data_IF_080949306784
#
_entry.id   IF_080949306784
#
_cell.length_a   1.000
_cell.length_b   1.000
_cell.length_c   1.000
_cell.angle_alpha   90.00
_cell.angle_beta   90.00
_cell.angle_gamma   90.00
#
_symmetry.space_group_name_H-M   'P 1'
#
loop_
_entity.id
_entity.type
_entity.pdbx_description
1 polymer ?
#
# COMPACT_ATOMS: atom_id res chain seq x y z
N UNK A 1 -14.28 -3.83 -0.42
CA UNK A 1 -14.00 -4.56 -1.28
C UNK A 1 -13.68 -4.49 -2.66
N UNK A 2 -12.44 -3.85 -3.29
CA UNK A 2 -12.44 -4.20 -4.46
C UNK A 2 -12.39 -5.38 -5.00
N UNK A 3 -12.81 -5.22 -6.22
CA UNK A 3 -13.17 -7.10 -6.90
C UNK A 3 -11.52 -7.83 -7.16
N UNK A 4 -10.59 -6.36 -7.42
CA UNK A 4 -9.37 -7.16 -8.10
C UNK A 4 -8.53 -7.18 -7.00
N UNK A 5 -8.26 -6.91 -5.45
CA UNK A 5 -7.17 -7.83 -4.80
C UNK A 5 -7.66 -8.99 -4.67
N UNK A 6 -9.05 -9.08 -3.90
CA UNK A 6 -9.99 -10.31 -3.83
C UNK A 6 -9.94 -11.26 -5.04
N UNK A 7 -9.62 -11.08 -6.24
CA UNK A 7 -9.52 -12.20 -7.28
C UNK A 7 -7.97 -12.15 -7.28
N UNK A 8 -6.87 -11.52 -7.26
CA UNK A 8 -5.46 -11.93 -7.41
C UNK A 8 -5.54 -13.00 -5.84
N UNK A 9 -5.75 -12.88 -5.38
CA UNK A 9 -5.53 -14.06 -3.87
C UNK A 9 -6.30 -15.33 -3.95
N UNK A 10 -7.61 -15.52 -4.67
CA UNK A 10 -8.28 -16.42 -5.15
C UNK A 10 -7.00 -16.80 -6.48
N UNK A 11 -6.91 -15.98 -7.32
CA UNK A 11 -5.72 -16.59 -8.62
C UNK A 11 -4.46 -17.37 -7.91
N UNK A 12 -4.13 -16.48 -7.05
CA UNK A 12 -2.95 -17.26 -6.48
C UNK A 12 -3.00 -18.60 -5.62
N UNK A 13 -4.03 -19.44 -5.45
CA UNK A 13 -4.54 -20.56 -5.17
C UNK A 13 -4.50 -21.25 -5.90
N UNK A 14 -4.89 -20.69 -7.31
CA UNK A 14 -5.21 -21.84 -8.19
C UNK A 14 -3.73 -22.10 -9.31
N UNK A 15 -3.11 -20.64 -9.34
CA UNK A 15 -1.90 -20.40 -10.54
C UNK A 15 -0.71 -19.44 -10.05
N UNK A 16 0.42 -20.25 -9.50
CA UNK A 16 1.30 -19.83 -9.02
C UNK A 16 2.63 -19.09 -9.92
N UNK A 17 2.01 -19.52 -11.25
CA UNK A 17 2.32 -18.77 -12.35
C UNK A 17 2.01 -17.24 -12.54
N UNK A 18 1.07 -17.06 -11.85
CA UNK A 18 0.70 -15.31 -11.64
C UNK A 18 1.30 -14.43 -11.72
N UNK A 19 1.44 -15.04 -10.15
CA UNK A 19 2.17 -14.03 -9.01
C UNK A 19 3.77 -14.22 -9.31
N UNK A 20 4.47 -14.80 -10.05
CA UNK A 20 6.01 -14.93 -10.68
C UNK A 20 5.70 -13.28 -11.77
N UNK A 21 5.20 -13.73 -12.69
CA UNK A 21 4.47 -12.89 -13.90
C UNK A 21 4.50 -11.55 -13.60
N UNK A 22 2.99 -11.30 -12.21
CA UNK A 22 3.25 -10.02 -11.64
C UNK A 22 4.53 -9.38 -11.31
N UNK A 23 5.23 -10.08 -10.15
CA UNK A 23 6.25 -9.71 -9.96
C UNK A 23 7.00 -9.42 -10.82
N UNK A 24 7.57 -9.91 -11.70
CA UNK A 24 8.63 -9.65 -12.70
C UNK A 24 7.75 -8.42 -13.67
N UNK A 25 6.51 -7.76 -13.30
CA UNK A 25 6.12 -6.60 -13.77
C UNK A 25 6.77 -5.44 -13.58
N UNK A 26 6.84 -5.49 -11.90
CA UNK A 26 7.80 -4.28 -11.52
C UNK A 26 9.26 -4.23 -12.30
N UNK A 27 10.18 -3.70 -12.38
CA UNK A 27 11.19 -3.41 -13.11
C UNK A 27 10.91 -3.24 -14.26
N UNK A 28 9.96 -3.35 -15.17
CA UNK A 28 9.18 -2.40 -16.30
C UNK A 28 8.20 -1.42 -15.73
N UNK A 29 8.04 -0.38 -16.71
CA UNK A 29 7.23 0.62 -16.40
C UNK A 29 5.55 -0.35 -16.30
N UNK A 30 4.63 0.76 -15.27
CA UNK A 30 3.22 -0.29 -14.88
C UNK A 30 2.72 0.10 -16.39
N UNK A 31 2.16 -1.30 -16.60
CA UNK A 31 1.61 -1.33 -17.91
C UNK A 31 2.43 -1.81 -18.93
N UNK A 32 3.22 -1.72 -18.93
CA UNK A 32 3.90 -2.11 -20.32
C UNK A 32 4.75 -3.65 -20.37
N UNK A 33 4.79 -4.45 -19.53
CA UNK A 33 4.64 -5.55 -19.46
C UNK A 33 3.96 -6.33 -19.78
N UNK A 34 3.99 -6.96 -21.06
CA UNK A 34 2.98 -7.89 -21.90
C UNK A 34 2.51 -9.13 -21.13
N UNK A 35 3.30 -10.04 -20.73
CA UNK A 35 2.34 -10.93 -19.72
C UNK A 35 1.83 -11.22 -18.89
N UNK A 36 1.33 -9.78 -18.50
CA UNK A 36 0.84 -9.28 -16.91
C UNK A 36 -0.52 -9.35 -17.30
N UNK A 37 -0.83 -8.72 -18.97
CA UNK A 37 -2.17 -8.12 -19.40
C UNK A 37 -3.50 -9.12 -18.99
N UNK A 38 -3.45 -10.35 -19.38
CA UNK A 38 -4.73 -11.29 -18.77
C UNK A 38 -4.94 -11.27 -17.16
N UNK A 39 -4.08 -10.62 -16.12
CA UNK A 39 -4.18 -10.62 -15.08
C UNK A 39 -4.59 -9.23 -14.60
N UNK A 40 -4.47 -8.03 -15.68
CA UNK A 40 -4.96 -6.77 -15.18
C UNK A 40 -6.11 -6.39 -15.65
N UNK A 41 -6.19 -6.22 -16.95
CA UNK A 41 -6.96 -5.72 -18.09
C UNK A 41 -8.36 -6.05 -17.88
N UNK A 42 -8.90 -7.50 -17.34
CA UNK A 42 -9.85 -7.74 -16.90
C UNK A 42 -11.04 -6.54 -15.84
N UNK A 43 -10.04 -5.67 -15.48
CA UNK A 43 -10.32 -4.77 -13.91
C UNK A 43 -10.07 -3.39 -14.63
N UNK A 44 -9.50 -3.20 -15.68
CA UNK A 44 -9.19 -1.66 -16.27
C UNK A 44 -9.83 -1.64 -17.70
N UNK A 45 -11.26 -0.88 -17.08
CA UNK A 45 -12.01 -0.69 -18.59
C UNK A 45 -11.87 0.71 -19.40
N UNK A 46 -11.06 0.58 -20.66
CA UNK A 46 -11.08 1.85 -21.50
C UNK A 46 -10.08 2.68 -21.02
N UNK A 47 -9.48 2.19 -19.89
CA UNK A 47 -8.92 3.52 -19.62
C UNK A 47 -7.41 3.10 -19.73
N UNK A 48 -6.26 4.28 -20.59
CA UNK A 48 -5.26 3.86 -21.56
C UNK A 48 -4.37 4.92 -19.94
N UNK A 49 -4.61 5.78 -18.80
CA UNK A 49 -4.05 6.68 -18.35
C UNK A 49 -3.51 5.98 -16.48
N UNK A 50 -3.87 6.95 -15.71
CA UNK A 50 -2.94 6.81 -14.27
C UNK A 50 -3.74 5.70 -13.80
N UNK A 51 -5.21 5.23 -13.97
CA UNK A 51 -6.46 4.28 -13.23
C UNK A 51 -5.30 2.69 -13.37
N UNK A 52 -4.91 2.48 -15.08
CA UNK A 52 -4.03 1.35 -15.30
C UNK A 52 -2.92 1.06 -15.07
N UNK A 53 -1.84 2.36 -14.96
CA UNK A 53 -1.02 2.38 -14.56
C UNK A 53 -0.81 1.62 -12.78
N UNK A 54 -1.83 2.54 -11.85
CA UNK A 54 -1.71 2.12 -10.71
C UNK A 54 -2.47 0.42 -10.29
N UNK A 55 -3.57 0.15 -11.10
CA UNK A 55 -3.52 -1.51 -11.23
C UNK A 55 -2.47 -2.66 -11.46
N UNK A 56 -1.47 -2.03 -12.43
CA UNK A 56 -0.55 -3.06 -12.70
C UNK A 56 0.59 -3.00 -11.64
N UNK A 57 0.63 -1.69 -10.96
CA UNK A 57 1.42 -0.95 -9.87
C UNK A 57 1.33 -2.08 -8.69
N UNK A 58 0.09 -1.84 -7.80
CA UNK A 58 -0.54 -2.41 -7.08
C UNK A 58 -0.48 -4.18 -7.40
N UNK A 59 -0.78 -4.30 -8.08
CA UNK A 59 -0.58 -5.63 -8.86
C UNK A 59 0.88 -7.17 -8.86
N UNK A 60 1.94 -6.16 -8.90
CA UNK A 60 3.29 -6.52 -9.10
C UNK A 60 3.68 -5.98 -7.62
N UNK A 61 3.34 -4.84 -7.34
CA UNK A 61 3.57 -5.09 -5.42
C UNK A 61 2.77 -5.61 -4.81
N UNK A 62 1.72 -6.09 -4.54
CA UNK A 62 1.00 -7.34 -4.22
C UNK A 62 1.86 -8.87 -4.61
N UNK A 63 2.47 -8.87 -5.44
CA UNK A 63 2.46 -10.30 -5.89
C UNK A 63 3.99 -10.13 -5.49
N UNK A 64 4.63 -8.98 -4.84
CA UNK A 64 6.43 -8.67 -4.44
C UNK A 64 6.22 -9.14 -3.08
N UNK A 65 5.11 -8.82 -2.54
CA UNK A 65 4.85 -8.95 -1.17
C UNK A 65 4.12 -9.84 -0.61
N UNK A 66 3.43 -10.91 -1.41
CA UNK A 66 2.71 -11.95 -1.23
C UNK A 66 3.46 -13.12 -0.41
N UNK A 67 3.10 -13.44 1.28
CA UNK A 67 3.69 -14.39 1.72
C UNK A 67 2.40 -15.27 1.96
N UNK A 68 2.80 -16.31 2.45
CA UNK A 68 2.06 -17.99 2.84
C UNK A 68 1.83 -17.82 4.62
N UNK A 69 0.76 -17.56 4.50
CA UNK A 69 0.78 -17.61 6.08
C UNK A 69 0.93 -16.38 6.88
N UNK A 70 0.83 -15.51 5.64
CA UNK A 70 0.60 -14.23 7.05
C UNK A 70 -0.14 -13.79 7.88
N UNK A 71 -0.14 -13.82 9.11
CA UNK A 71 -0.99 -13.65 10.12
C UNK A 71 -0.50 -11.92 10.90
N UNK A 72 -1.88 -11.77 10.57
CA UNK A 72 -1.92 -10.03 11.27
C UNK A 72 -3.21 -9.49 10.47
N UNK A 73 -3.51 -8.87 11.35
CA UNK A 73 -4.77 -7.70 10.55
C UNK A 73 -4.01 -6.63 9.67
N UNK A 74 -4.72 -7.06 8.20
CA UNK A 74 -3.63 -5.72 6.97
C UNK A 74 -4.06 -4.67 7.92
N UNK A 75 -3.04 -3.99 7.45
CA UNK A 75 -3.05 -2.02 7.82
C UNK A 75 -2.68 -1.32 6.60
N UNK A 76 -3.27 -0.23 6.60
CA UNK A 76 -2.80 0.74 5.49
C UNK A 76 -1.08 1.11 5.67
N UNK A 77 -0.87 1.34 4.28
CA UNK A 77 0.88 1.77 4.06
C UNK A 77 1.15 2.44 4.87
N UNK A 78 0.57 3.78 5.16
CA UNK A 78 0.80 4.79 6.63
C UNK A 78 0.76 4.15 7.86
N UNK A 79 0.58 3.36 8.31
CA UNK A 79 0.54 2.68 9.56
C UNK A 79 1.75 1.32 9.24
N UNK A 80 1.48 0.76 8.29
CA UNK A 80 2.79 0.14 8.19
C UNK A 80 4.61 0.73 8.27
N UNK A 81 4.18 1.76 7.81
CA UNK A 81 5.63 2.56 7.63
C UNK A 81 5.84 2.92 9.12
N UNK A 82 5.11 3.31 9.91
CA UNK A 82 5.14 3.75 11.61
C UNK A 82 5.49 2.62 12.55
N UNK A 83 4.61 1.59 11.96
CA UNK A 83 5.11 0.16 12.83
C UNK A 83 6.75 -0.28 12.82
N UNK A 84 6.79 -0.24 11.55
CA UNK A 84 8.23 -1.11 10.90
C UNK A 84 9.08 0.37 11.47
N UNK A 85 9.00 1.90 11.30
CA UNK A 85 9.85 2.27 12.48
C UNK A 85 10.12 2.61 13.84
N UNK A 86 8.90 2.13 14.45
CA UNK A 86 8.88 1.53 15.73
C UNK A 86 9.77 0.26 16.01
N UNK A 87 9.30 -0.46 15.11
CA UNK A 87 10.48 -1.87 15.34
C UNK A 87 11.61 -1.14 15.07
N UNK A 88 12.13 -0.51 14.30
CA UNK A 88 13.35 -0.40 13.67
C UNK A 88 14.42 0.35 14.32
N UNK A 89 13.71 1.34 15.13
CA UNK A 89 14.26 2.23 16.08
C UNK A 89 14.87 3.75 15.12
N UNK A 90 14.73 3.29 13.67
CA UNK A 90 15.42 4.04 12.76
C UNK A 90 14.29 4.89 12.51
N UNK A 91 14.77 6.58 12.43
CA UNK A 91 14.05 7.69 11.67
C UNK A 91 14.27 7.92 10.10
N UNK A 92 15.00 6.47 9.50
CA UNK A 92 15.28 6.87 7.98
C UNK A 92 14.16 6.07 7.89
N UNK A 93 13.23 5.36 7.99
CA UNK A 93 12.01 5.31 7.23
C UNK A 93 10.91 6.56 7.11
N UNK A 94 11.11 7.07 8.04
CA UNK A 94 10.14 8.39 8.10
C UNK A 94 10.24 9.47 7.09
N UNK A 95 12.12 9.27 6.63
CA UNK A 95 12.43 10.40 5.34
C UNK A 95 12.13 9.82 3.91
N UNK A 96 11.97 8.41 4.44
CA UNK A 96 11.32 7.94 2.71
C UNK A 96 10.35 7.85 2.95
N UNK A 97 9.33 7.68 3.85
CA UNK A 97 7.73 8.04 3.22
C UNK A 97 7.37 9.33 3.12
N UNK A 98 8.01 10.40 3.76
CA UNK A 98 8.45 11.89 3.16
C UNK A 98 8.76 12.27 1.97
N UNK A 99 9.37 10.63 1.10
CA UNK A 99 9.81 10.80 0.09
C UNK A 99 8.57 10.44 -1.11
N UNK A 100 8.03 9.56 -0.39
CA UNK A 100 6.84 9.06 -1.32
C UNK A 100 5.48 9.85 -1.19
N UNK A 101 5.27 11.13 0.09
CA UNK A 101 4.20 11.84 -0.07
C UNK A 101 4.65 12.84 -0.91
N UNK A 102 5.94 13.45 -1.16
CA UNK A 102 6.49 14.49 -2.13
C UNK A 102 6.25 13.68 -3.45
N UNK A 103 6.41 12.37 -3.53
CA UNK A 103 6.56 11.69 -5.40
C UNK A 103 4.71 12.28 -6.37
N UNK A 104 5.37 12.95 -7.29
CA UNK A 104 4.73 13.06 -8.79
C UNK A 104 4.55 11.59 -8.99
N UNK A 105 3.61 11.86 -10.27
CA UNK A 105 3.22 10.66 -11.41
C UNK A 105 4.19 9.89 -11.74
N UNK A 106 5.58 10.19 -12.16
CA UNK A 106 6.53 9.25 -12.74
C UNK A 106 7.48 9.05 -11.61
N UNK A 107 7.41 9.75 -10.42
CA UNK A 107 8.34 8.96 -9.16
C UNK A 107 7.31 8.11 -8.44
N UNK A 108 5.88 8.38 -8.49
CA UNK A 108 5.27 7.42 -7.14
C UNK A 108 5.71 6.26 -7.24
N UNK A 109 5.52 5.56 -9.20
CA UNK A 109 6.45 4.09 -8.86
C UNK A 109 7.42 3.54 -8.32
N UNK A 110 8.24 4.32 -8.84
CA UNK A 110 10.14 4.08 -8.34
C UNK A 110 9.88 3.89 -6.30
N UNK A 111 9.12 5.17 -5.79
CA UNK A 111 9.68 5.50 -4.47
C UNK A 111 8.82 4.16 -4.03
N UNK A 112 7.11 3.97 -4.25
CA UNK A 112 6.67 3.17 -3.82
C UNK A 112 6.82 2.04 -4.05
N UNK A 113 7.91 1.01 -4.94
CA UNK A 113 8.58 -0.08 -4.98
C UNK A 113 9.62 -0.43 -3.89
N UNK A 114 10.34 0.49 -3.42
CA UNK A 114 11.34 0.89 -2.30
C UNK A 114 10.68 0.26 -1.10
N UNK A 115 9.19 1.93 -0.92
CA UNK A 115 9.12 1.33 0.28
C UNK A 115 8.18 0.39 0.87
N UNK A 116 7.35 -0.33 0.27
CA UNK A 116 6.93 -2.04 -0.06
C UNK A 116 8.00 -2.83 0.35
N UNK A 117 9.06 -3.01 -0.50
CA UNK A 117 10.16 -3.28 -0.12
C UNK A 117 10.81 -3.93 1.25
N UNK A 118 10.78 -2.38 1.61
CA UNK A 118 11.25 -2.22 3.56
C UNK A 118 10.05 -2.70 4.50
N UNK A 119 8.68 -2.65 3.54
CA UNK A 119 7.94 -3.34 4.81
C UNK A 119 7.35 -4.92 4.43
N UNK A 120 8.44 -5.51 4.38
CA UNK A 120 8.40 -6.93 3.05
C UNK A 120 7.47 -7.75 4.44
N UNK A 121 7.77 -7.34 5.87
CA UNK A 121 7.55 -8.10 6.62
C UNK A 121 6.10 -7.68 7.67
N UNK A 122 5.47 -6.50 7.12
CA UNK A 122 4.07 -5.87 7.39
C UNK A 122 3.43 -6.27 6.79
N UNK A 123 1.47 -6.58 7.16
CA UNK A 123 0.36 -7.02 6.69
C UNK A 123 0.02 -5.83 6.17
N UNK A 124 0.22 -5.20 4.85
CA UNK A 124 -0.02 -4.27 4.02
C UNK A 124 -1.75 -4.61 3.30
N UNK A 125 -2.38 -3.71 3.64
CA UNK A 125 -3.69 -3.97 2.45
C UNK A 125 -3.54 -2.92 1.74
N UNK A 126 -3.32 -4.01 0.68
CA UNK A 126 -2.90 -3.38 -0.93
C UNK A 126 -4.51 -3.14 -1.71
N UNK A 127 -5.64 -3.19 -1.12
CA UNK A 127 -7.11 -2.53 -1.47
C UNK A 127 -7.46 -1.06 -1.63
N UNK A 128 -6.98 -0.93 -0.09
CA UNK A 128 -6.50 0.55 0.17
C UNK A 128 -5.55 1.25 -0.44
N UNK A 129 -4.54 0.60 -0.02
CA UNK A 129 -3.50 1.12 -1.28
C UNK A 129 -3.80 1.87 -2.79
N UNK A 130 -4.56 0.74 -3.06
CA UNK A 130 -4.80 0.57 -4.63
C UNK A 130 -6.59 2.23 -4.87
N UNK A 131 -7.05 2.25 -3.87
CA UNK A 131 -7.88 3.52 -3.94
C UNK A 131 -7.31 4.59 -3.33
N UNK A 132 -6.11 4.98 -2.50
CA UNK A 132 -5.33 5.91 -1.98
C UNK A 132 -4.56 6.26 -3.27
N UNK A 133 -3.68 4.98 -3.78
CA UNK A 133 -2.89 5.68 -5.65
C UNK A 133 -3.92 5.84 -6.69
N UNK A 134 -5.32 5.26 -6.65
CA UNK A 134 -6.42 6.13 -7.64
C UNK A 134 -6.41 7.43 -7.62
N UNK A 135 -6.80 8.02 -6.22
CA UNK A 135 -7.06 9.31 -5.82
C UNK A 135 -5.81 10.11 -5.60
N UNK A 136 -4.42 9.66 -5.80
CA UNK A 136 -2.94 10.82 -5.68
C UNK A 136 -3.09 11.96 -5.78
N UNK A 137 -3.48 11.85 -7.74
CA UNK A 137 -3.50 12.91 -8.50
C UNK A 137 -4.74 14.02 -8.04
N UNK A 138 -5.41 14.05 -7.58
CA UNK A 138 -6.07 15.09 -6.72
C UNK A 138 -5.15 15.98 -6.24
N UNK A 139 -5.93 17.52 -7.12
CA UNK A 139 -5.03 18.86 -6.01
C UNK A 139 -5.23 18.98 -4.70
N UNK A 140 -6.58 18.27 -4.38
CA UNK A 140 -6.56 18.44 -2.66
C UNK A 140 -5.44 17.90 -1.67
N UNK A 141 -4.44 17.14 -2.21
CA UNK A 141 -3.36 16.24 -1.78
C UNK A 141 -3.76 15.38 -0.54
N UNK A 142 -5.49 14.89 -0.58
CA UNK A 142 -6.14 14.26 0.39
C UNK A 142 -5.47 13.04 0.67
N UNK A 143 -4.83 12.20 0.16
CA UNK A 143 -4.60 10.78 0.75
C UNK A 143 -3.21 11.31 1.13
N UNK A 144 -2.20 12.16 0.77
CA UNK A 144 -1.04 12.81 1.40
C UNK A 144 -1.26 12.79 2.88
N UNK A 145 -2.27 13.76 2.58
CA UNK A 145 -2.88 14.15 4.39
C UNK A 145 -3.31 13.30 5.29
N UNK A 146 -3.75 11.96 4.43
CA UNK A 146 -4.79 11.05 5.51
C UNK A 146 -3.84 10.48 5.63
N UNK A 147 -2.32 9.99 4.94
CA UNK A 147 -1.65 9.03 5.16
C UNK A 147 -0.46 10.12 5.83
N UNK A 148 -0.07 11.01 5.83
CA UNK A 148 0.66 11.59 6.88
C UNK A 148 0.02 11.95 8.59
N UNK A 149 -1.17 12.03 8.41
CA UNK A 149 -1.51 11.88 9.36
C UNK A 149 -1.90 10.54 10.09
N UNK A 150 -1.90 9.55 9.59
CA UNK A 150 -2.14 7.91 9.74
C UNK A 150 -0.87 7.70 10.68
N UNK A 151 -0.05 8.38 9.60
CA UNK A 151 1.70 7.91 9.69
C UNK A 151 1.58 8.54 11.68
N UNK A 152 1.90 9.78 11.78
CA UNK A 152 1.90 10.30 12.79
C UNK A 152 0.92 10.12 14.20
N UNK A 153 0.00 9.86 13.50
CA UNK A 153 -0.88 9.41 14.86
C UNK A 153 -0.60 7.70 15.55
N UNK A 154 0.35 7.17 14.37
CA UNK A 154 0.72 6.05 15.01
C UNK A 154 2.14 6.10 15.87
N UNK A 155 2.78 6.95 15.46
CA UNK A 155 4.29 7.35 16.23
C UNK A 155 4.10 7.56 17.43
N UNK A 156 2.75 8.56 17.87
CA UNK A 156 2.46 9.30 18.84
C UNK A 156 1.19 9.22 19.30
N UNK A 157 0.85 7.45 20.14
CA UNK A 157 -0.17 6.89 20.02
C UNK A 157 -0.58 8.21 21.32
N UNK A 158 -1.54 8.73 21.41
CA UNK A 158 -1.94 9.76 22.33
C UNK A 158 -2.08 9.50 23.46
N UNK A 159 -1.80 9.98 24.69
CA UNK A 159 -2.22 9.36 25.88
C UNK A 159 -3.37 9.08 26.09
N UNK A 160 -4.06 7.71 26.39
CA UNK A 160 -5.02 8.16 26.45
C UNK A 160 -5.69 8.98 27.76
N UNK A 161 -7.07 9.88 27.34
CA UNK A 161 -7.65 10.61 28.23
C UNK A 161 -7.68 9.89 29.34
N UNK A 162 -6.93 10.12 30.66
CA UNK A 162 -7.41 9.20 31.83
C UNK A 162 -8.88 9.50 32.30
N UNK A 163 -9.46 8.23 32.09
CA UNK A 163 -10.79 7.74 32.88
C UNK A 163 -11.19 8.01 33.89
N UNK A 164 -11.66 9.69 33.66
CA UNK A 164 -12.26 9.75 34.84
C UNK A 164 -13.38 8.83 35.32
N UNK A 165 -12.67 8.30 37.01
CA UNK A 165 -13.31 7.38 37.61
C UNK A 165 -14.26 8.56 38.32
N UNK A 166 -15.23 9.03 38.75
CA UNK A 166 -16.34 9.73 39.07
C UNK A 166 -16.19 9.12 40.39
N UNK A 167 -15.35 9.48 41.36
CA UNK A 167 -15.27 9.03 42.78
C UNK A 167 -16.45 9.62 42.97
N UNK A 168 -18.11 9.14 43.33
CA UNK A 168 -19.13 9.72 43.90
C UNK A 168 -18.97 9.29 45.37
N UNK A 169 -17.91 10.14 46.12
CA UNK A 169 -18.56 9.98 47.40
C UNK A 169 -20.02 10.76 47.82
N UNK A 170 -20.76 9.39 48.63
CA UNK A 170 -21.71 10.02 49.52
C UNK A 170 -22.10 8.54 50.08
#
# INVERSE_FOLDING_TARGET
>A
MSAFIAWLEKLNETDNKARAVLRRSLAFEPGQYIPAFPYVEPFVKNDDGWRRAMHYLVAGLWAAHWRQGQTGQRMPLAKACAVHQLQSGSASTERRFINVLDADREQLPHRLRQMTALLAEQPIDFEQLLNDLLAWSYDSKRTQNTWAREFYRTLTPSPAEPTHEMETAA
#
